data_IF_048160418908
#
_entry.id   IF_048160418908
#
_cell.length_a   1.000
_cell.length_b   1.000
_cell.length_c   1.000
_cell.angle_alpha   90.00
_cell.angle_beta   90.00
_cell.angle_gamma   90.00
#
_symmetry.space_group_name_H-M   'P 1'
#
loop_
_entity.id
_entity.type
_entity.pdbx_description
1 polymer ?
#
# COMPACT_ATOMS: atom_id res chain seq x y z
N UNK A 1 -3.09 -7.56 2.17
CA UNK A 1 -3.01 -7.08 3.84
C UNK A 1 -2.23 -7.56 4.29
N UNK A 2 -1.17 -9.09 3.86
CA UNK A 2 -0.58 -9.72 5.30
C UNK A 2 1.18 -9.21 5.00
N UNK A 3 1.23 -8.50 3.88
CA UNK A 3 2.69 -7.91 3.62
C UNK A 3 2.72 -6.56 4.58
N UNK A 4 2.08 -5.46 4.22
CA UNK A 4 1.16 -4.51 5.73
C UNK A 4 1.51 -4.99 7.33
N UNK A 5 0.94 -5.81 7.23
CA UNK A 5 0.55 -6.22 8.60
C UNK A 5 2.05 -7.17 9.20
N UNK A 6 2.81 -8.02 8.47
CA UNK A 6 4.11 -7.90 8.68
C UNK A 6 5.21 -7.04 8.42
N UNK A 7 5.17 -6.01 7.97
CA UNK A 7 6.29 -4.95 8.07
C UNK A 7 6.00 -3.98 9.04
N UNK A 8 4.64 -4.00 10.11
CA UNK A 8 4.13 -3.58 11.32
C UNK A 8 4.72 -4.38 12.26
N UNK A 9 4.21 -5.98 12.45
CA UNK A 9 4.89 -6.41 13.14
C UNK A 9 6.52 -6.40 13.10
N UNK A 10 6.89 -6.44 12.33
CA UNK A 10 8.73 -6.25 11.99
C UNK A 10 9.17 -5.49 12.65
N UNK A 11 8.27 -3.88 12.37
CA UNK A 11 8.74 -2.38 12.76
C UNK A 11 8.51 -2.50 14.28
N UNK A 12 7.69 -3.24 14.82
CA UNK A 12 7.64 -3.29 16.73
C UNK A 12 8.80 -3.92 17.08
N UNK A 13 8.52 -5.74 16.52
CA UNK A 13 10.01 -6.29 17.17
C UNK A 13 11.36 -5.43 17.03
N UNK A 14 11.70 -4.60 16.06
CA UNK A 14 12.42 -3.79 15.93
C UNK A 14 13.37 -2.94 16.98
N UNK A 15 11.99 -2.42 17.11
CA UNK A 15 11.54 -0.99 18.51
C UNK A 15 11.98 -1.47 19.90
N UNK A 16 11.17 -2.57 20.05
CA UNK A 16 11.34 -3.60 21.35
C UNK A 16 12.64 -3.93 21.60
N UNK A 17 13.48 -4.48 20.42
CA UNK A 17 14.95 -5.26 20.20
C UNK A 17 15.78 -3.94 21.18
N UNK A 18 15.62 -2.79 20.22
CA UNK A 18 16.66 -1.35 20.90
C UNK A 18 16.13 -0.44 21.78
N UNK A 19 14.80 -0.97 21.96
CA UNK A 19 14.22 -0.16 23.79
C UNK A 19 15.27 -1.12 24.78
N UNK A 20 14.84 -2.64 24.85
CA UNK A 20 15.04 -3.34 25.36
C UNK A 20 17.17 -3.63 25.34
N UNK A 21 17.61 -2.71 24.53
CA UNK A 21 19.29 -2.71 24.15
C UNK A 21 19.70 -1.46 25.02
N UNK A 22 18.69 -0.37 24.27
CA UNK A 22 19.04 0.39 25.78
C UNK A 22 18.83 0.72 26.88
N UNK A 23 17.75 -0.17 27.62
CA UNK A 23 17.94 -0.61 29.02
C UNK A 23 19.09 -1.15 29.67
N UNK A 24 19.43 -2.17 28.95
CA UNK A 24 21.17 -2.66 29.19
C UNK A 24 21.95 -1.82 29.46
N UNK A 25 21.93 -0.60 28.21
CA UNK A 25 23.09 0.00 27.96
C UNK A 25 23.33 0.98 28.91
N UNK A 26 21.88 1.51 29.67
CA UNK A 26 21.86 2.70 30.53
C UNK A 26 22.39 2.09 31.94
N UNK A 27 22.15 0.85 31.96
CA UNK A 27 22.72 -0.58 33.03
C UNK A 27 23.73 -0.16 33.13
N UNK A 28 24.71 -0.50 31.90
CA UNK A 28 26.38 -0.88 32.17
C UNK A 28 26.74 0.70 32.10
N UNK A 29 26.61 2.08 31.87
CA UNK A 29 26.77 2.89 31.75
C UNK A 29 26.87 3.45 33.72
N UNK A 30 25.57 3.49 34.11
CA UNK A 30 25.57 3.57 35.41
C UNK A 30 26.70 2.52 36.08
N UNK A 31 27.01 1.35 36.08
CA UNK A 31 27.87 -0.06 36.89
C UNK A 31 28.97 0.91 36.72
N UNK A 32 29.37 1.12 35.22
CA UNK A 32 30.73 1.71 34.41
C UNK A 32 31.48 3.14 35.83
N UNK A 33 30.07 3.94 35.81
CA UNK A 33 30.03 5.12 36.62
C UNK A 33 30.36 5.03 38.30
N UNK A 34 30.03 4.31 38.47
CA UNK A 34 30.04 3.76 40.03
C UNK A 34 31.27 3.00 40.86
N UNK A 35 31.72 2.21 39.74
CA UNK A 35 32.90 1.72 39.29
C UNK A 35 34.07 2.63 39.25
N UNK A 36 33.84 3.58 38.51
CA UNK A 36 34.80 4.64 38.59
C UNK A 36 35.11 5.33 39.45
N UNK A 37 34.08 5.85 40.33
CA UNK A 37 33.67 6.74 41.43
C UNK A 37 34.09 6.15 42.90
N UNK A 38 34.01 4.57 43.30
CA UNK A 38 35.11 4.16 44.24
C UNK A 38 36.27 3.69 43.37
N UNK A 39 36.77 3.46 42.78
CA UNK A 39 37.89 3.69 42.24
C UNK A 39 39.07 4.41 42.70
N UNK A 40 38.42 5.93 41.94
CA UNK A 40 38.82 7.20 42.32
C UNK A 40 39.17 7.77 43.70
N UNK A 41 38.23 6.75 44.70
CA UNK A 41 38.24 6.66 46.06
C UNK A 41 39.78 6.52 46.62
N UNK A 42 40.17 5.50 45.72
CA UNK A 42 41.20 4.27 46.12
C UNK A 42 42.24 4.57 45.97
N UNK A 43 42.39 5.12 44.76
CA UNK A 43 43.31 5.66 43.75
C UNK A 43 43.82 4.56 43.27
N UNK A 44 42.83 3.78 42.37
CA UNK A 44 42.79 2.74 41.97
C UNK A 44 42.52 3.43 40.51
N UNK A 45 43.42 2.75 38.61
CA UNK A 45 43.03 2.89 37.86
C UNK A 45 41.79 2.41 37.34
N UNK A 46 40.91 2.70 36.57
CA UNK A 46 39.90 2.54 35.85
C UNK A 46 39.78 1.99 34.63
N UNK A 47 39.19 0.79 33.79
CA UNK A 47 39.30 0.94 32.20
C UNK A 47 37.64 1.51 32.19
N UNK A 48 38.04 2.35 30.98
CA UNK A 48 37.22 2.96 30.28
C UNK A 48 36.18 2.10 29.15
N UNK A 49 36.50 0.51 29.14
CA UNK A 49 35.78 -0.13 28.34
C UNK A 49 34.34 -0.53 28.31
N UNK A 50 33.56 -0.37 29.81
CA UNK A 50 31.72 -0.50 30.03
C UNK A 50 31.47 0.52 29.56
N UNK A 51 32.12 1.75 30.00
CA UNK A 51 31.20 2.62 29.51
C UNK A 51 31.04 3.16 27.66
N UNK A 52 32.72 2.77 27.27
CA UNK A 52 32.58 2.87 25.42
C UNK A 52 31.42 1.92 25.20
N UNK A 53 31.36 0.29 25.78
CA UNK A 53 30.16 -0.45 25.35
C UNK A 53 29.09 0.12 25.38
N UNK A 54 28.60 0.81 26.79
CA UNK A 54 27.76 1.32 26.91
C UNK A 54 26.99 2.26 26.17
N UNK A 55 27.95 3.05 25.75
CA UNK A 55 27.17 4.07 24.77
C UNK A 55 27.36 3.83 23.00
N UNK A 56 27.89 2.68 22.82
CA UNK A 56 27.96 1.87 21.31
C UNK A 56 26.87 0.74 21.36
N UNK A 57 26.26 0.38 22.35
CA UNK A 57 24.97 -0.20 22.58
C UNK A 57 23.74 0.41 22.84
N UNK A 58 23.98 2.14 22.99
CA UNK A 58 23.00 2.82 22.96
C UNK A 58 23.23 3.44 21.28
N UNK A 59 23.61 3.77 20.73
CA UNK A 59 23.40 4.34 19.14
C UNK A 59 23.26 3.24 18.24
N UNK A 60 24.12 1.60 18.11
CA UNK A 60 24.02 1.03 17.33
C UNK A 60 22.14 0.19 16.76
N UNK A 61 21.98 -0.10 18.32
CA UNK A 61 20.47 -0.25 17.61
C UNK A 61 19.60 0.50 17.09
N UNK A 62 19.30 1.52 17.60
CA UNK A 62 18.73 2.64 16.95
C UNK A 62 19.14 3.60 15.33
N UNK A 63 20.41 3.02 14.86
CA UNK A 63 21.21 3.48 14.13
C UNK A 63 20.25 1.88 12.56
N UNK A 64 20.29 1.14 13.41
CA UNK A 64 19.85 -0.44 12.72
C UNK A 64 18.19 0.13 12.57
N UNK A 65 17.32 0.59 13.42
CA UNK A 65 16.34 0.90 13.44
C UNK A 65 15.70 2.07 12.58
N UNK A 66 16.63 2.60 12.39
CA UNK A 66 16.67 4.09 11.54
C UNK A 66 16.61 3.24 9.83
N UNK A 67 17.73 2.64 9.98
CA UNK A 67 17.87 2.19 8.15
C UNK A 67 16.43 1.17 8.21
N UNK A 68 16.18 0.51 9.09
CA UNK A 68 15.16 -0.41 8.84
C UNK A 68 13.87 0.39 8.53
N UNK A 69 13.24 1.43 8.94
CA UNK A 69 12.06 2.20 8.62
C UNK A 69 12.53 3.02 7.27
N UNK A 70 13.21 3.71 6.87
CA UNK A 70 13.64 4.21 5.54
C UNK A 70 13.56 3.08 4.63
N UNK A 71 14.72 1.87 4.57
CA UNK A 71 13.89 0.54 3.74
C UNK A 71 12.75 0.39 3.72
N UNK A 72 11.45 0.15 5.12
CA UNK A 72 10.49 -0.05 4.64
C UNK A 72 9.72 0.71 4.20
N UNK A 73 9.77 2.36 4.34
CA UNK A 73 9.29 3.37 3.72
C UNK A 73 9.02 3.23 1.86
N UNK A 74 11.05 3.16 1.76
CA UNK A 74 11.70 3.00 0.72
C UNK A 74 10.60 1.77 0.30
N UNK A 75 10.79 0.97 0.45
CA UNK A 75 9.61 -0.14 0.17
C UNK A 75 8.22 -0.25 0.00
N UNK A 76 7.62 0.45 0.96
CA UNK A 76 5.92 0.64 0.99
C UNK A 76 5.61 1.84 -0.46
N UNK A 77 6.89 2.42 -0.55
CA UNK A 77 6.88 3.51 -1.91
C UNK A 77 6.93 3.20 -2.82
N UNK A 78 7.74 2.05 -2.99
CA UNK A 78 7.92 1.63 -4.43
C UNK A 78 6.90 0.13 -5.00
N UNK A 79 6.35 0.17 -3.79
CA UNK A 79 5.47 -1.28 -4.04
C UNK A 79 3.69 -0.96 -3.80
N UNK A 80 3.87 0.00 -3.20
CA UNK A 80 2.47 0.59 -2.96
C UNK A 80 2.42 2.13 -3.72
N UNK A 81 2.64 2.32 -4.65
CA UNK A 81 3.08 3.46 -5.12
C UNK A 81 1.49 3.87 -5.93
N UNK A 82 0.41 2.97 -5.97
CA UNK A 82 -1.32 3.89 -6.21
C UNK A 82 -2.33 2.84 -5.36
N UNK A 83 -2.66 3.13 -3.94
CA UNK A 83 -3.68 3.20 -3.31
C UNK A 83 -4.80 4.11 -4.09
N UNK A 84 -5.17 3.33 -5.13
CA UNK A 84 -6.68 4.12 -5.42
C UNK A 84 -7.77 4.71 -4.04
N UNK A 85 -7.68 6.09 -3.95
CA UNK A 85 -9.10 6.40 -2.98
C UNK A 85 -10.11 5.47 -4.19
N UNK A 86 -10.80 4.75 -3.04
CA UNK A 86 -12.10 3.86 -3.83
C UNK A 86 -12.73 5.12 -3.68
N UNK A 87 -13.12 6.69 -2.90
CA UNK A 87 -14.11 7.40 -3.15
C UNK A 87 -13.84 8.17 -4.82
N UNK A 88 -11.91 8.45 -5.07
CA UNK A 88 -11.81 8.62 -6.34
C UNK A 88 -12.40 7.53 -7.43
N UNK A 89 -12.04 6.13 -7.63
CA UNK A 89 -12.43 5.79 -8.71
C UNK A 89 -14.17 5.45 -8.80
N UNK A 90 -14.55 5.50 -7.28
CA UNK A 90 -16.31 5.25 -7.15
C UNK A 90 -16.83 7.32 -8.24
N UNK A 91 -15.99 8.03 -7.63
CA UNK A 91 -16.58 9.11 -7.96
C UNK A 91 -16.13 9.34 -9.49
N UNK A 92 -15.12 9.17 -10.24
CA UNK A 92 -14.91 9.07 -11.72
C UNK A 92 -15.42 7.91 -12.44
N UNK A 93 -15.88 7.54 -12.06
CA UNK A 93 -17.33 6.15 -12.49
C UNK A 93 -18.08 6.93 -12.72
N UNK A 94 -18.73 7.16 -11.21
CA UNK A 94 -20.18 7.90 -10.90
C UNK A 94 -20.76 9.23 -11.73
N UNK A 95 -19.17 10.25 -11.77
CA UNK A 95 -19.55 11.13 -12.90
C UNK A 95 -19.47 11.02 -14.34
N UNK A 96 -18.99 9.78 -14.81
CA UNK A 96 -18.78 9.85 -15.97
C UNK A 96 -17.63 10.47 -16.41
N UNK A 97 -16.36 10.19 -15.71
CA UNK A 97 -15.25 11.42 -15.59
C UNK A 97 -14.09 10.07 -16.68
N UNK A 98 -14.60 10.41 -18.15
CA UNK A 98 -13.40 9.64 -18.45
C UNK A 98 -11.91 9.94 -18.46
N UNK A 99 -11.64 11.51 -18.46
CA UNK A 99 -10.45 12.04 -18.53
C UNK A 99 -9.74 11.45 -17.00
N UNK A 100 -10.73 11.56 -16.13
CA UNK A 100 -9.95 10.73 -14.48
C UNK A 100 -10.08 9.48 -14.67
N UNK A 101 -10.58 8.51 -15.40
CA UNK A 101 -10.20 7.22 -15.38
C UNK A 101 -9.32 6.70 -16.40
N UNK A 102 -9.02 7.63 -17.51
CA UNK A 102 -7.93 7.52 -18.33
C UNK A 102 -6.91 7.79 -17.59
N UNK A 103 -6.79 8.71 -16.58
CA UNK A 103 -5.39 8.90 -15.99
C UNK A 103 -5.02 8.23 -14.88
N UNK A 104 -5.97 6.96 -14.45
CA UNK A 104 -5.94 6.16 -13.84
C UNK A 104 -5.76 4.72 -14.15
N UNK A 105 -5.91 4.89 -15.78
CA UNK A 105 -5.52 3.45 -16.39
C UNK A 105 -3.72 3.27 -16.27
N UNK A 106 -3.64 2.29 -16.34
CA UNK A 106 -1.83 1.98 -16.30
C UNK A 106 -1.01 1.99 -17.73
N UNK A 107 -0.43 2.84 -17.74
CA UNK A 107 0.38 3.44 -19.35
C UNK A 107 0.38 2.31 -20.14
N UNK A 108 0.87 1.38 -19.60
CA UNK A 108 1.42 -0.05 -20.61
C UNK A 108 0.21 -0.68 -21.47
N UNK A 109 -1.25 -0.61 -20.29
CA UNK A 109 -2.68 -0.98 -20.72
C UNK A 109 -2.57 -0.02 -22.21
N UNK A 110 -3.05 1.17 -21.81
CA UNK A 110 -3.02 1.97 -22.98
C UNK A 110 -2.42 1.97 -23.84
N UNK A 111 -1.55 2.26 -23.97
CA UNK A 111 -0.25 1.88 -25.09
C UNK A 111 -0.69 0.30 -25.96
N UNK A 112 -0.56 -0.47 -25.24
CA UNK A 112 -0.77 -1.96 -25.84
C UNK A 112 -2.21 -2.40 -26.59
N UNK A 113 -3.49 -1.65 -25.85
CA UNK A 113 -4.66 -1.66 -26.18
C UNK A 113 -5.15 -0.55 -26.95
N UNK A 114 -4.02 0.80 -27.22
CA UNK A 114 -4.50 2.12 -28.17
C UNK A 114 -5.42 1.75 -27.73
N UNK A 115 -5.59 2.67 -26.28
CA UNK A 115 -6.90 3.02 -25.63
C UNK A 115 -7.20 4.77 -25.45
N UNK A 116 -8.00 4.99 -26.02
CA UNK A 116 -8.63 6.48 -26.21
C UNK A 116 -9.42 7.12 -24.62
N UNK A 117 -9.36 8.21 -24.83
CA UNK A 117 -10.67 8.81 -23.52
C UNK A 117 -11.91 8.41 -24.50
N UNK A 118 -12.19 8.51 -25.41
CA UNK A 118 -13.06 8.61 -26.50
C UNK A 118 -13.95 7.25 -25.89
N UNK A 119 -12.71 5.56 -26.08
CA UNK A 119 -13.51 4.17 -25.82
C UNK A 119 -13.99 4.68 -24.12
N UNK A 120 -13.52 5.35 -23.46
CA UNK A 120 -13.65 5.15 -22.06
C UNK A 120 -15.53 6.20 -21.84
N UNK A 121 -15.06 6.81 -22.91
CA UNK A 121 -16.58 7.90 -22.96
C UNK A 121 -17.05 7.09 -23.12
N UNK A 122 -16.71 6.13 -24.52
CA UNK A 122 -18.24 5.29 -25.05
C UNK A 122 -18.88 3.91 -23.90
N UNK A 123 -17.53 3.26 -23.29
CA UNK A 123 -18.04 2.50 -21.81
C UNK A 123 -18.65 3.13 -20.83
N UNK A 124 -18.44 4.05 -20.32
CA UNK A 124 -19.05 4.70 -19.22
C UNK A 124 -20.54 5.40 -19.25
N UNK A 125 -21.10 6.10 -20.99
CA UNK A 125 -22.17 5.81 -21.89
C UNK A 125 -23.02 4.20 -21.65
N UNK A 126 -22.37 3.29 -21.68
CA UNK A 126 -23.15 2.07 -22.10
C UNK A 126 -23.32 1.57 -20.56
N UNK A 127 -22.75 1.93 -19.16
CA UNK A 127 -23.03 1.49 -17.80
C UNK A 127 -24.14 2.18 -17.62
N UNK A 128 -24.97 3.01 -18.39
CA UNK A 128 -26.45 3.40 -17.89
C UNK A 128 -26.19 3.71 -16.44
N UNK A 129 -25.51 4.54 -15.86
CA UNK A 129 -25.46 4.94 -14.32
C UNK A 129 -26.50 6.18 -14.24
N UNK A 130 -27.48 5.51 -13.69
CA UNK A 130 -28.73 6.34 -13.10
C UNK A 130 -28.42 7.40 -12.01
N UNK A 131 -29.00 8.92 -12.48
CA UNK A 131 -28.81 10.00 -11.59
C UNK A 131 -28.18 9.76 -9.83
N UNK A 132 -26.93 9.83 -9.99
CA UNK A 132 -26.39 9.55 -8.95
C UNK A 132 -26.42 10.27 -7.67
N UNK A 133 -27.09 10.43 -6.92
CA UNK A 133 -27.14 11.16 -5.21
C UNK A 133 -25.68 11.39 -4.88
N UNK A 134 -25.08 12.30 -4.41
CA UNK A 134 -24.16 12.08 -2.99
C UNK A 134 -24.30 11.08 -2.04
N UNK A 135 -25.30 10.49 -1.63
CA UNK A 135 -25.73 9.30 -1.22
C UNK A 135 -24.79 8.24 -1.91
N UNK A 136 -25.53 7.81 -3.32
CA UNK A 136 -24.63 6.76 -3.97
C UNK A 136 -22.79 6.71 -3.91
N UNK A 137 -22.24 7.87 -4.13
CA UNK A 137 -21.32 8.16 -3.89
C UNK A 137 -20.59 7.40 -2.68
N UNK A 138 -21.08 7.71 -1.52
CA UNK A 138 -20.74 7.10 0.07
C UNK A 138 -20.94 6.06 -0.33
N UNK A 139 -22.22 5.14 -0.72
CA UNK A 139 -22.27 3.67 -0.19
C UNK A 139 -21.39 3.23 -1.38
N UNK A 140 -20.88 3.69 -2.40
CA UNK A 140 -19.69 2.77 -3.18
C UNK A 140 -18.35 3.29 -2.75
N UNK A 141 -18.15 3.83 -1.43
CA UNK A 141 -16.80 4.60 -0.83
C UNK A 141 -16.89 3.74 0.28
N UNK A 142 -17.68 3.47 1.06
CA UNK A 142 -17.72 3.04 2.22
C UNK A 142 -17.66 1.86 2.49
N UNK A 143 -17.54 0.78 3.66
CA UNK A 143 -16.79 -0.05 3.70
C UNK A 143 -18.32 -1.03 4.08
N UNK A 144 -19.06 -1.28 2.79
CA UNK A 144 -20.13 -1.80 3.06
C UNK A 144 -20.73 -3.06 1.95
N UNK A 145 -20.18 -4.20 2.26
CA UNK A 145 -20.27 -5.58 1.59
C UNK A 145 -21.61 -6.04 0.37
N UNK A 146 -22.54 -4.74 0.72
CA UNK A 146 -23.58 -5.24 0.14
C UNK A 146 -23.36 -4.23 -1.48
N UNK A 147 -23.04 -2.84 -1.42
CA UNK A 147 -23.47 -1.80 -2.65
C UNK A 147 -21.56 -2.06 -2.92
N UNK A 148 -20.40 -2.32 -2.38
CA UNK A 148 -19.18 -2.38 -2.84
C UNK A 148 -18.38 -3.75 -2.45
N UNK A 149 -17.50 -4.03 -2.97
CA UNK A 149 -16.08 -5.19 -2.83
C UNK A 149 -14.96 -4.98 -3.20
N UNK A 150 -13.65 -4.41 -2.19
CA UNK A 150 -12.61 -3.63 -2.53
C UNK A 150 -11.52 -5.37 -1.96
N UNK A 151 -10.61 -5.93 -2.53
CA UNK A 151 -9.83 -6.62 -2.39
C UNK A 151 -8.57 -6.32 -3.04
N UNK A 152 -7.67 -6.92 -1.84
CA UNK A 152 -5.91 -6.63 -2.73
C UNK A 152 -5.41 -8.28 -2.43
N UNK A 153 -4.71 -8.23 -3.48
CA UNK A 153 -3.96 -9.84 -4.00
C UNK A 153 -2.47 -9.22 -3.80
N UNK A 154 -1.70 -10.37 -4.09
CA UNK A 154 -0.48 -10.59 -4.96
C UNK A 154 -0.77 -11.03 -5.66
N UNK A 155 0.35 -11.10 -7.10
CA UNK A 155 0.24 -11.88 -8.37
C UNK A 155 2.05 -12.04 -8.90
N UNK A 156 2.02 -13.10 -9.14
CA UNK A 156 3.59 -13.54 -9.61
C UNK A 156 3.60 -14.12 -11.24
N UNK A 157 2.10 -13.79 -11.66
CA UNK A 157 1.83 -14.90 -13.15
C UNK A 157 2.99 -14.21 -13.80
N UNK A 158 3.75 -13.46 -13.94
CA UNK A 158 4.88 -13.18 -15.24
C UNK A 158 5.66 -13.01 -14.68
N UNK A 159 6.24 -13.27 -13.09
CA UNK A 159 7.73 -13.67 -12.47
C UNK A 159 7.92 -12.11 -11.80
N UNK A 160 7.22 -11.57 -11.64
CA UNK A 160 7.29 -10.19 -11.02
C UNK A 160 6.33 -10.23 -10.05
N UNK A 161 6.82 -9.69 -9.14
CA UNK A 161 6.03 -9.49 -7.54
C UNK A 161 5.28 -8.71 -7.70
N UNK A 162 3.86 -8.52 -7.96
CA UNK A 162 2.81 -7.23 -8.36
C UNK A 162 1.94 -6.96 -7.13
N UNK A 163 1.84 -6.01 -6.09
CA UNK A 163 0.34 -5.71 -5.26
C UNK A 163 -0.34 -5.29 -6.52
N UNK A 164 -1.67 -6.07 -6.20
CA UNK A 164 -2.65 -6.16 -7.10
C UNK A 164 -4.13 -5.41 -6.17
N UNK A 165 -4.67 -5.19 -7.32
CA UNK A 165 -6.37 -4.29 -6.20
C UNK A 165 -7.49 -5.45 -7.33
N UNK A 166 -8.37 -5.80 -6.67
CA UNK A 166 -10.19 -6.01 -7.07
C UNK A 166 -10.78 -4.97 -6.39
N UNK A 167 -12.43 -3.93 -7.33
CA UNK A 167 -12.89 -3.40 -6.87
C UNK A 167 -13.82 -3.43 -8.28
N UNK A 168 -15.11 -3.48 -6.65
CA UNK A 168 -16.57 -4.28 -7.40
C UNK A 168 -17.39 -2.83 -7.22
N UNK A 169 -18.07 -2.75 -7.82
CA UNK A 169 -19.64 -1.67 -7.73
C UNK A 169 -21.05 -2.49 -7.95
N UNK A 170 -21.87 -2.48 -7.18
CA UNK A 170 -23.16 -3.32 -7.53
C UNK A 170 -24.11 -2.47 -7.14
N UNK A 171 -25.19 -2.87 -8.02
CA UNK A 171 -26.76 -2.22 -8.50
C UNK A 171 -26.15 -0.46 -8.33
N UNK A 172 -25.24 -0.53 -9.78
CA UNK A 172 -25.30 1.10 -10.14
C UNK A 172 -26.28 1.79 -10.95
N UNK A 173 -27.28 0.92 -10.65
CA UNK A 173 -28.42 1.38 -11.98
C UNK A 173 -29.49 0.43 -11.23
N UNK A 174 -30.74 0.97 -11.74
CA UNK A 174 -32.54 0.15 -11.42
C UNK A 174 -31.94 -1.18 -11.67
N UNK A 175 -31.41 -1.89 -12.76
CA UNK A 175 -31.20 -3.16 -13.12
C UNK A 175 -30.51 -4.01 -12.76
N UNK A 176 -29.46 -3.29 -11.52
CA UNK A 176 -28.58 -4.27 -10.87
C UNK A 176 -27.46 -4.14 -11.51
N UNK A 177 -26.94 -3.29 -12.27
CA UNK A 177 -25.84 -3.12 -12.76
C UNK A 177 -24.19 -3.39 -11.83
N UNK A 178 -23.39 -4.12 -12.83
CA UNK A 178 -21.99 -4.32 -11.91
C UNK A 178 -21.11 -3.55 -12.68
N UNK A 179 -20.45 -2.97 -11.63
CA UNK A 179 -19.26 -2.42 -12.40
C UNK A 179 -17.64 -3.33 -11.75
N UNK A 180 -16.71 -3.98 -12.46
CA UNK A 180 -15.95 -4.29 -11.98
C UNK A 180 -14.30 -3.73 -12.81
N UNK A 181 -13.53 -3.42 -11.25
CA UNK A 181 -12.61 -2.67 -11.77
C UNK A 181 -11.02 -3.06 -11.11
N UNK A 182 -10.09 -3.63 -11.80
CA UNK A 182 -9.18 -4.35 -11.17
C UNK A 182 -7.75 -3.70 -12.13
N UNK A 183 -6.84 -4.13 -10.83
CA UNK A 183 -5.44 -3.33 -11.10
C UNK A 183 -4.12 -3.33 -10.24
N UNK A 184 -3.29 -3.01 -10.75
CA UNK A 184 -1.75 -2.73 -9.69
C UNK A 184 -1.69 -1.90 -8.82
N UNK A 185 -1.80 -2.11 -7.90
CA UNK A 185 -0.78 -0.86 -7.13
C UNK A 185 0.52 -0.48 -7.00
N UNK A 186 1.13 -1.74 -6.79
CA UNK A 186 2.47 -1.47 -7.31
C UNK A 186 3.27 -2.73 -8.00
N UNK A 187 4.48 -2.33 -8.24
CA UNK A 187 5.00 -2.90 -9.63
C UNK A 187 6.73 -3.06 -9.38
N UNK A 188 6.91 -3.45 -9.19
CA UNK A 188 8.75 -3.80 -8.73
C UNK A 188 9.23 -3.45 -10.25
N UNK A 189 9.08 -3.54 -11.46
CA UNK A 189 9.89 -3.17 -12.43
C UNK A 189 9.26 -1.81 -12.90
N UNK A 190 8.22 -0.90 -12.87
CA UNK A 190 8.34 0.29 -13.54
C UNK A 190 6.86 1.11 -12.70
N UNK A 191 7.07 2.13 -13.01
CA UNK A 191 5.34 2.58 -12.76
C UNK A 191 4.50 2.36 -14.02
N UNK A 192 4.91 2.49 -14.80
CA UNK A 192 4.17 2.28 -16.42
C UNK A 192 3.38 1.15 -16.13
N UNK A 193 3.56 0.46 -15.39
CA UNK A 193 2.60 -1.06 -14.83
C UNK A 193 1.70 -0.60 -13.84
N UNK A 194 1.34 0.62 -13.25
CA UNK A 194 1.09 0.46 -11.89
C UNK A 194 -0.32 1.51 -12.42
N UNK A 195 -1.77 0.74 -12.34
CA UNK A 195 -2.96 1.26 -12.75
C UNK A 195 -4.09 0.33 -13.02
N UNK A 196 -5.03 0.99 -13.71
CA UNK A 196 -6.26 0.22 -13.63
C UNK A 196 -5.62 -0.73 -14.82
N UNK A 197 -6.02 -2.01 -15.09
CA UNK A 197 -5.84 -3.00 -15.83
C UNK A 197 -6.96 -3.04 -16.80
N UNK A 198 -8.28 -3.15 -16.03
CA UNK A 198 -9.09 -3.76 -16.88
C UNK A 198 -10.68 -3.43 -15.89
N UNK A 199 -11.17 -2.48 -16.62
CA UNK A 199 -12.81 -2.23 -16.15
C UNK A 199 -13.84 -2.98 -17.10
N UNK A 200 -14.80 -3.29 -16.05
CA UNK A 200 -15.74 -4.09 -16.83
C UNK A 200 -17.58 -3.81 -16.83
N UNK A 201 -18.62 -3.75 -16.99
CA UNK A 201 -19.64 -3.51 -17.17
C UNK A 201 -20.56 -4.65 -17.31
N UNK A 202 -21.22 -5.24 -15.86
CA UNK A 202 -22.36 -6.37 -16.89
C UNK A 202 -23.98 -5.54 -16.04
N UNK A 203 -24.53 -5.86 -16.58
CA UNK A 203 -26.59 -5.52 -16.22
C UNK A 203 -27.20 -6.45 -17.22
N UNK A 204 -28.07 -7.55 -17.04
CA UNK A 204 -28.91 -8.54 -17.38
C UNK A 204 -27.59 -9.22 -18.56
N UNK A 205 -28.13 -9.43 -19.76
CA UNK A 205 -26.89 -9.79 -21.22
C UNK A 205 -26.04 -8.77 -21.28
N UNK A 206 -26.05 -8.15 -20.97
CA UNK A 206 -24.87 -6.62 -21.81
C UNK A 206 -23.60 -6.98 -20.83
N UNK A 207 -23.00 -6.86 -21.70
CA UNK A 207 -21.23 -6.57 -21.10
C UNK A 207 -19.99 -6.19 -21.66
N UNK A 208 -19.94 -5.23 -21.51
CA UNK A 208 -18.86 -3.82 -21.56
C UNK A 208 -17.75 -4.15 -21.28
N UNK A 209 -16.71 -3.36 -21.65
CA UNK A 209 -15.00 -3.53 -20.85
C UNK A 209 -13.69 -3.09 -22.02
N UNK A 210 -13.20 -2.69 -21.07
CA UNK A 210 -12.10 -1.93 -21.57
C UNK A 210 -10.90 -2.45 -20.55
N UNK A 211 -9.56 -2.65 -21.80
CA UNK A 211 -8.18 -3.17 -20.98
C UNK A 211 -7.69 -4.50 -21.17
N UNK A 212 -6.90 -4.56 -20.52
CA UNK A 212 -6.28 -6.18 -20.27
C UNK A 212 -6.55 -6.86 -18.87
N UNK A 213 -7.28 -8.49 -19.03
CA UNK A 213 -7.19 -8.74 -17.39
C UNK A 213 -5.85 -8.67 -16.88
N UNK A 214 -5.81 -7.92 -15.39
CA UNK A 214 -4.62 -8.57 -14.74
C UNK A 214 -4.40 -9.91 -14.80
N UNK A 215 -3.18 -10.42 -14.12
CA UNK A 215 -2.26 -11.47 -13.76
C UNK A 215 -3.17 -12.27 -12.86
N UNK A 216 -3.31 -13.41 -12.75
CA UNK A 216 -4.27 -13.91 -12.20
C UNK A 216 -3.41 -14.56 -10.52
N UNK A 217 -4.54 -14.07 -9.64
CA UNK A 217 -4.29 -14.41 -8.20
C UNK A 217 -3.35 -15.58 -8.18
N UNK A 218 -2.43 -15.78 -7.55
CA UNK A 218 -1.27 -17.57 -6.70
C UNK A 218 -2.04 -17.79 -5.37
#
# INVERSE_FOLDING_TARGET
>A
MFVVLLNVILSMIVIAIAVILTIIAIILIIVSLVRSSKAKKENRKTSKVGLWIGIAMLVIPWLIAAAFFVASKIYDADNNRWIPDRAALAGAVIKEDADEIYDMMADHVVDEEDISVEDIEGFLKSCNIEKVSSSDIKRYSEFSSEYNHYRNYTSHDNGRAQTCFQYNMYNVNDEGGKIFITGVDGDAEGAEYVGIYYISYTAGDETSSIGVKPPAEH
#
